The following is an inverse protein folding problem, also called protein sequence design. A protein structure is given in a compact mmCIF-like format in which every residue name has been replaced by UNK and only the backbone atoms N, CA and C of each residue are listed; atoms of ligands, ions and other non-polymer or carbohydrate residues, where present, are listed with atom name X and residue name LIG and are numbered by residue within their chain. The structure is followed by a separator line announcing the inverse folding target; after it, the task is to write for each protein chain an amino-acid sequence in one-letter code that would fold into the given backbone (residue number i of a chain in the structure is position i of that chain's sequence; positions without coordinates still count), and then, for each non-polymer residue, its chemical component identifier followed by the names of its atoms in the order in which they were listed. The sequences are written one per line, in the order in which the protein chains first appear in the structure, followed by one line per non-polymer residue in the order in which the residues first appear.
data_IF_767220235854
#
_entry.id   IF_767220235854
#
_cell.length_a   1.000
_cell.length_b   1.000
_cell.length_c   1.000
_cell.angle_alpha   90.00
_cell.angle_beta   90.00
_cell.angle_gamma   90.00
#
_symmetry.space_group_name_H-M   'P 1'
#
loop_
_entity.id
_entity.type
_entity.pdbx_description
1 polymer ?
#
# COMPACT_ATOMS: atom_id res chain seq x y z
N UNK A 1 14.04 13.48 24.85
CA UNK A 1 15.27 12.73 23.77
C UNK A 1 15.87 14.42 23.21
N UNK A 2 17.43 14.16 22.97
CA UNK A 2 17.73 16.18 22.38
C UNK A 2 17.18 16.61 21.23
N UNK A 3 17.23 17.47 20.47
CA UNK A 3 16.44 17.78 19.03
C UNK A 3 17.45 16.88 18.21
N UNK A 4 18.52 16.76 18.57
CA UNK A 4 19.45 16.08 17.36
C UNK A 4 19.04 14.72 17.25
N UNK A 5 18.45 13.55 18.14
CA UNK A 5 17.74 12.41 18.24
C UNK A 5 16.84 12.67 17.43
N UNK A 6 15.63 13.32 17.94
CA UNK A 6 14.42 13.53 17.04
C UNK A 6 14.86 13.47 15.68
N UNK A 7 15.53 14.46 14.57
CA UNK A 7 15.96 14.77 13.54
C UNK A 7 16.54 13.12 12.70
N UNK A 8 17.19 12.50 13.79
CA UNK A 8 17.99 11.24 13.34
C UNK A 8 16.97 10.29 13.11
N UNK A 9 16.10 9.78 14.00
CA UNK A 9 15.12 9.36 13.79
C UNK A 9 13.65 9.51 13.15
N UNK A 10 13.37 10.77 12.75
CA UNK A 10 12.61 11.40 11.38
C UNK A 10 13.17 11.06 10.32
N UNK A 11 14.42 11.21 9.89
CA UNK A 11 15.29 10.73 9.19
C UNK A 11 15.63 9.34 8.53
N UNK A 12 15.43 8.19 9.34
CA UNK A 12 14.87 6.76 9.67
C UNK A 12 13.89 6.12 8.89
N UNK A 13 12.97 7.18 9.63
CA UNK A 13 11.63 6.71 9.68
C UNK A 13 11.30 6.94 7.87
N UNK A 14 11.83 8.36 7.68
CA UNK A 14 11.62 8.70 5.95
C UNK A 14 12.37 7.64 5.21
N UNK A 15 13.41 7.30 4.76
CA UNK A 15 14.14 6.59 4.76
C UNK A 15 13.54 5.02 4.63
N UNK A 16 13.05 4.43 5.85
CA UNK A 16 12.27 3.33 5.75
C UNK A 16 10.54 3.42 4.88
N UNK A 17 10.21 4.38 4.67
CA UNK A 17 8.71 4.72 4.03
C UNK A 17 9.16 5.13 2.80
N UNK A 18 10.60 5.68 2.26
CA UNK A 18 10.86 5.53 0.62
C UNK A 18 11.01 4.21 0.33
N UNK A 19 12.11 3.62 1.20
CA UNK A 19 12.26 2.22 0.98
C UNK A 19 11.16 1.21 0.88
N UNK A 20 9.63 1.38 1.25
CA UNK A 20 8.74 0.91 1.22
C UNK A 20 8.14 1.35 -0.17
N UNK A 21 8.15 2.15 -0.58
CA UNK A 21 7.80 3.04 -1.72
C UNK A 21 8.15 2.27 -3.01
N UNK A 22 8.95 1.76 -2.91
CA UNK A 22 10.52 0.69 -3.58
C UNK A 22 10.47 -0.36 -4.02
N UNK A 23 10.14 -1.03 -2.51
CA UNK A 23 9.61 -2.15 -2.35
C UNK A 23 8.58 -2.39 -3.19
N UNK A 24 7.22 -1.71 -2.59
CA UNK A 24 6.09 -2.16 -3.20
C UNK A 24 6.15 -1.79 -4.83
N UNK A 25 6.71 -0.70 -5.20
CA UNK A 25 6.41 -0.83 -6.56
C UNK A 25 7.45 -2.25 -7.52
N UNK A 26 8.36 -2.49 -7.01
CA UNK A 26 8.88 -3.72 -7.01
C UNK A 26 8.40 -4.96 -7.22
N UNK A 27 8.11 -5.03 -6.09
CA UNK A 27 7.09 -6.98 -5.71
C UNK A 27 5.79 -6.57 -6.41
N UNK A 28 5.11 -5.59 -6.35
CA UNK A 28 4.21 -5.43 -6.99
C UNK A 28 4.17 -5.56 -8.80
N UNK A 29 4.94 -5.19 -9.11
CA UNK A 29 5.30 -5.28 -10.06
C UNK A 29 5.82 -6.97 -10.67
N UNK A 30 6.41 -7.80 -9.85
CA UNK A 30 6.51 -9.02 -9.45
C UNK A 30 5.40 -9.68 -9.44
N UNK A 31 4.38 -9.63 -8.41
CA UNK A 31 3.56 -10.01 -8.25
C UNK A 31 2.67 -10.20 -9.65
N UNK A 32 2.79 -9.31 -10.51
CA UNK A 32 1.54 -8.77 -11.68
C UNK A 32 1.89 -9.91 -12.93
N UNK A 33 2.93 -10.33 -12.96
CA UNK A 33 3.11 -11.98 -13.47
C UNK A 33 3.30 -13.19 -12.32
N UNK A 34 3.32 -12.92 -11.39
CA UNK A 34 3.68 -14.61 -10.01
C UNK A 34 2.35 -15.58 -10.82
N UNK A 35 1.07 -14.97 -10.88
CA UNK A 35 0.33 -16.32 -10.84
C UNK A 35 0.26 -16.97 -12.12
N UNK A 36 1.09 -16.41 -13.44
CA UNK A 36 1.06 -17.15 -14.85
C UNK A 36 2.20 -18.02 -14.72
N UNK A 37 3.24 -17.37 -13.93
CA UNK A 37 4.71 -17.75 -14.05
C UNK A 37 4.28 -19.12 -13.18
N UNK A 38 3.51 -19.06 -12.05
CA UNK A 38 3.34 -20.09 -11.22
C UNK A 38 2.31 -21.14 -11.86
N UNK A 39 2.27 -21.45 -13.61
CA UNK A 39 1.42 -22.32 -13.98
C UNK A 39 0.21 -22.48 -12.97
N UNK A 40 -0.57 -21.44 -13.25
CA UNK A 40 -1.79 -20.56 -12.55
C UNK A 40 -2.36 -21.15 -11.27
N UNK A 41 -0.89 -21.88 -10.49
CA UNK A 41 -1.23 -22.27 -9.01
C UNK A 41 -2.08 -21.70 -7.75
N UNK A 42 -3.27 -22.25 -7.94
CA UNK A 42 -4.45 -21.52 -7.01
C UNK A 42 -4.05 -20.66 -5.62
N UNK A 43 -3.47 -20.96 -4.97
CA UNK A 43 -2.41 -20.37 -3.76
C UNK A 43 -1.92 -19.15 -4.24
N UNK A 44 -1.56 -19.03 -5.16
CA UNK A 44 -0.64 -17.70 -5.51
C UNK A 44 -1.70 -16.45 -6.02
N UNK A 45 -3.08 -17.10 -6.26
CA UNK A 45 -3.80 -16.29 -6.26
C UNK A 45 -4.63 -15.25 -4.89
N UNK A 46 -4.32 -15.64 -4.34
CA UNK A 46 -4.08 -14.62 -2.93
C UNK A 46 -3.60 -13.39 -3.01
N UNK A 47 -2.33 -13.32 -3.41
CA UNK A 47 -0.84 -12.56 -3.50
C UNK A 47 -1.27 -11.64 -4.93
N UNK A 48 -1.02 -12.80 -6.03
CA UNK A 48 -1.32 -12.16 -7.16
C UNK A 48 -2.31 -11.83 -8.40
N UNK A 49 -2.25 -10.93 -9.11
CA UNK A 49 -3.24 -10.75 -9.55
C UNK A 49 -3.72 -11.80 -10.50
N UNK A 50 -4.99 -12.40 -10.55
CA UNK A 50 -5.36 -13.20 -11.90
C UNK A 50 -5.81 -12.67 -12.91
N UNK A 51 -5.84 -11.26 -13.27
CA UNK A 51 -7.01 -10.83 -14.07
C UNK A 51 -6.65 -9.19 -14.18
N UNK A 52 -6.72 -8.60 -15.18
CA UNK A 52 -6.67 -7.15 -15.10
C UNK A 52 -7.82 -6.37 -15.06
N UNK A 53 -8.38 -6.56 -13.95
CA UNK A 53 -9.58 -5.40 -12.84
C UNK A 53 -8.44 -4.87 -12.02
N UNK A 54 -9.07 -3.63 -11.84
CA UNK A 54 -8.39 -2.15 -10.59
C UNK A 54 -8.59 -2.78 -9.46
N UNK A 55 -9.25 -4.25 -9.04
CA UNK A 55 -9.18 -4.88 -7.83
C UNK A 55 -8.21 -5.83 -7.79
N UNK A 56 -8.08 -6.66 -8.77
CA UNK A 56 -7.11 -7.82 -8.75
C UNK A 56 -5.12 -6.72 -8.50
N UNK A 57 -5.05 -5.59 -9.08
CA UNK A 57 -4.36 -4.90 -9.17
C UNK A 57 -4.19 -4.11 -7.68
N UNK A 58 -5.29 -4.02 -7.15
CA UNK A 58 -4.92 -3.55 -5.28
C UNK A 58 -4.13 -4.62 -4.56
N UNK A 59 -4.04 -5.87 -4.50
CA UNK A 59 -3.61 -6.91 -4.12
C UNK A 59 -2.20 -6.72 -4.06
N UNK A 60 -1.20 -6.33 -5.42
CA UNK A 60 -0.06 -6.30 -5.62
C UNK A 60 0.91 -5.17 -4.84
N UNK A 61 0.07 -4.11 -4.22
CA UNK A 61 0.16 -2.88 -3.80
C UNK A 61 0.08 -3.49 -1.78
N UNK A 62 -0.90 -4.12 -1.55
CA UNK A 62 -1.55 -4.64 -0.58
C UNK A 62 -0.45 -5.55 0.08
N UNK A 63 -0.07 -6.61 0.05
CA UNK A 63 0.22 -7.63 0.18
C UNK A 63 1.65 -7.30 0.65
N UNK A 64 2.55 -6.46 -0.39
CA UNK A 64 4.25 -5.80 -0.49
C UNK A 64 4.20 -5.15 0.81
N UNK A 65 3.08 -4.19 0.57
CA UNK A 65 3.16 -3.39 1.93
C UNK A 65 2.45 -3.69 3.22
N UNK A 66 2.05 -4.24 3.43
CA UNK A 66 1.83 -5.34 4.49
C UNK A 66 2.80 -6.06 5.05
N UNK A 67 3.64 -6.53 3.99
CA UNK A 67 5.10 -7.39 4.62
C UNK A 67 6.26 -6.64 4.74
N UNK A 68 5.76 -5.18 4.09
CA UNK A 68 6.69 -4.09 4.57
C UNK A 68 6.80 -3.38 5.81
N UNK A 69 5.37 -3.26 6.43
CA UNK A 69 5.24 -3.30 7.50
C UNK A 69 5.29 -4.14 8.32
N UNK A 70 5.48 -5.16 8.43
CA UNK A 70 5.59 -6.16 9.76
C UNK A 70 7.36 -6.16 9.21
N UNK A 71 8.24 -5.85 8.49
CA UNK A 71 9.73 -5.86 8.82
C UNK A 71 10.22 -5.00 9.44
N UNK A 72 9.60 -3.43 8.58
CA UNK A 72 10.09 -2.18 9.01
C UNK A 72 9.73 -2.09 10.34
N UNK A 73 8.63 -2.64 11.35
CA UNK A 73 8.35 -2.96 12.85
C UNK A 73 9.53 -3.09 13.31
N UNK A 74 10.00 -4.06 13.32
CA UNK A 74 11.41 -4.34 13.97
C UNK A 74 12.42 -3.59 13.54
N UNK A 75 12.80 -2.85 12.81
CA UNK A 75 13.73 -1.66 12.81
C UNK A 75 13.17 -0.27 13.62
N UNK A 76 12.05 0.05 13.54
CA UNK A 76 11.53 1.48 13.55
C UNK A 76 10.81 1.88 14.98
N UNK A 77 10.77 0.68 15.77
CA UNK A 77 9.81 0.22 17.09
C UNK A 77 10.16 1.38 17.57
N UNK A 78 11.49 1.66 17.69
CA UNK A 78 12.15 2.77 19.15
C UNK A 78 12.12 4.19 18.66
N UNK A 79 11.94 4.50 17.42
CA UNK A 79 11.53 5.87 17.18
C UNK A 79 10.40 6.27 16.63
N UNK A 80 9.16 5.26 15.78
CA UNK A 80 8.25 5.74 15.45
C UNK A 80 6.98 5.75 16.63
N UNK A 81 6.22 6.65 16.66
CA UNK A 81 5.22 6.72 17.33
C UNK A 81 4.07 5.96 16.24
N UNK A 82 3.01 5.84 17.02
CA UNK A 82 1.40 5.26 16.23
C UNK A 82 1.65 4.42 15.12
N UNK A 83 2.47 3.75 14.93
CA UNK A 83 3.63 2.56 14.41
C UNK A 83 1.94 2.29 13.09
N UNK A 84 1.05 1.55 13.67
CA UNK A 84 0.11 0.66 13.27
C UNK A 84 -0.90 1.70 12.67
N UNK A 85 -1.68 2.63 13.73
CA UNK A 85 -2.56 3.37 12.86
C UNK A 85 -1.68 4.19 11.64
N UNK A 86 -0.48 4.76 11.18
CA UNK A 86 -0.15 5.12 10.37
C UNK A 86 -0.15 3.63 9.26
N UNK A 87 0.77 2.87 9.18
CA UNK A 87 0.84 1.62 8.83
C UNK A 87 -0.82 1.33 8.16
N UNK A 88 -1.63 1.41 8.82
CA UNK A 88 -3.05 0.56 8.08
C UNK A 88 -3.67 2.03 7.65
N UNK A 89 -3.37 3.40 7.84
CA UNK A 89 -4.24 4.12 7.08
C UNK A 89 -3.07 4.19 5.71
N UNK A 90 -1.74 4.02 5.31
CA UNK A 90 -1.00 3.98 4.11
C UNK A 90 -1.54 2.77 3.30
N UNK A 91 -1.83 1.30 4.11
CA UNK A 91 -2.83 0.25 3.19
C UNK A 91 -4.04 0.70 2.78
N UNK A 92 -4.42 1.31 3.30
CA UNK A 92 -6.39 2.22 3.26
C UNK A 92 -6.19 2.98 1.90
N UNK A 93 -5.43 3.96 2.41
CA UNK A 93 -5.17 4.95 1.38
C UNK A 93 -4.85 5.00 0.08
N UNK A 94 -3.58 4.04 -0.08
CA UNK A 94 -2.94 3.92 -1.28
C UNK A 94 -4.34 3.36 -2.15
N UNK A 95 -5.11 2.09 -2.23
CA UNK A 95 -5.80 1.95 -3.35
C UNK A 95 -6.87 2.75 -3.50
N UNK A 96 -7.36 3.47 -2.57
CA UNK A 96 -8.75 4.71 -2.41
C UNK A 96 -8.25 5.37 -3.41
N UNK A 97 -6.63 6.15 -3.27
CA UNK A 97 -5.98 7.00 -4.01
C UNK A 97 -5.86 6.72 -5.74
N UNK A 98 -5.53 5.46 -5.76
CA UNK A 98 -5.17 4.85 -7.26
C UNK A 98 -6.25 4.47 -7.95
N UNK A 99 -7.29 4.20 -7.50
CA UNK A 99 -8.61 4.15 -8.03
C UNK A 99 -9.53 5.19 -8.24
N UNK A 100 -9.41 6.45 -7.81
CA UNK A 100 -9.67 7.81 -7.58
C UNK A 100 -9.24 8.33 -9.01
N UNK A 101 -8.34 8.33 -8.89
CA UNK A 101 -7.05 8.43 -9.96
C UNK A 101 -7.36 7.97 -11.36
N UNK A 102 -7.33 6.68 -10.98
CA UNK A 102 -7.10 5.61 -12.41
C UNK A 102 -8.84 6.11 -13.11
N UNK A 103 -9.60 5.66 -11.98
CA UNK A 103 -10.99 6.00 -13.02
C UNK A 103 -10.94 7.54 -13.28
N UNK A 104 -11.07 8.62 -12.60
CA UNK A 104 -11.14 9.90 -13.16
C UNK A 104 -10.35 9.71 -14.71
N UNK A 105 -8.95 9.20 -14.48
CA UNK A 105 -8.34 9.24 -15.90
C UNK A 105 -8.67 8.42 -17.12
N UNK A 106 -9.34 7.33 -16.59
CA UNK A 106 -10.08 6.59 -17.55
C UNK A 106 -11.33 7.13 -17.95
N UNK A 107 -11.67 7.68 -16.99
CA UNK A 107 -13.31 8.27 -17.74
C UNK A 107 -12.95 9.30 -19.04
N UNK A 108 -11.71 10.58 -18.79
CA UNK A 108 -11.24 11.84 -19.07
C UNK A 108 -10.26 10.92 -20.89
N UNK A 109 -10.19 9.79 -20.70
CA UNK A 109 -9.22 8.65 -22.13
C UNK A 109 -10.37 8.53 -22.78
N UNK A 110 -11.67 7.84 -22.07
CA UNK A 110 -13.03 7.66 -22.96
C UNK A 110 -13.41 8.67 -23.38
N UNK A 111 -13.64 9.89 -22.62
CA UNK A 111 -14.48 11.02 -23.33
C UNK A 111 -13.68 12.03 -24.21
N UNK A 112 -12.46 11.69 -24.37
CA UNK A 112 -11.52 12.57 -25.31
C UNK A 112 -11.36 11.80 -26.81
N UNK A 113 -11.82 10.14 -26.76
CA UNK A 113 -11.70 9.59 -27.77
C UNK A 113 -10.40 9.13 -28.06
N UNK A 114 -9.23 9.13 -26.47
CA UNK A 114 -7.96 8.65 -26.57
C UNK A 114 -7.81 7.19 -26.69
N UNK A 115 -6.69 6.92 -26.20
CA UNK A 115 -5.70 5.88 -25.77
C UNK A 115 -5.11 6.20 -24.59
N UNK A 116 -5.47 5.15 -23.76
CA UNK A 116 -4.52 4.94 -22.16
C UNK A 116 -3.17 5.10 -22.31
N UNK A 117 -2.24 5.64 -21.39
CA UNK A 117 -0.95 5.83 -21.58
C UNK A 117 -0.31 4.52 -20.43
N UNK A 118 0.53 3.42 -20.82
CA UNK A 118 0.96 2.62 -19.72
C UNK A 118 1.85 3.62 -18.96
N UNK A 119 2.72 4.96 -19.47
CA UNK A 119 3.79 5.66 -18.01
C UNK A 119 2.46 6.74 -17.44
N UNK A 120 1.24 7.23 -17.94
CA UNK A 120 0.65 7.94 -16.87
C UNK A 120 0.43 6.56 -16.10
N UNK A 121 -0.19 5.51 -16.27
CA UNK A 121 -0.95 4.78 -15.55
C UNK A 121 -0.05 4.36 -14.39
N UNK A 122 1.18 4.13 -14.44
CA UNK A 122 2.26 3.51 -13.51
C UNK A 122 2.60 5.07 -12.68
N UNK A 123 2.55 6.16 -13.60
CA UNK A 123 2.97 7.41 -12.46
C UNK A 123 1.41 7.51 -11.31
N UNK A 124 0.16 7.24 -12.09
CA UNK A 124 -0.65 7.23 -10.91
C UNK A 124 -0.68 5.95 -9.71
N UNK A 125 0.17 5.14 -10.10
CA UNK A 125 0.01 3.76 -9.37
C UNK A 125 1.65 4.54 -8.01
N UNK A 126 2.58 5.25 -8.71
CA UNK A 126 3.74 5.92 -8.02
C UNK A 126 3.57 6.78 -6.78
N UNK A 127 2.48 7.56 -7.58
CA UNK A 127 1.56 8.76 -6.70
C UNK A 127 0.75 8.37 -5.81
N UNK A 128 0.25 7.43 -6.12
CA UNK A 128 -0.45 6.96 -4.87
C UNK A 128 -0.11 6.16 -3.67
N UNK A 129 1.01 5.31 -4.09
CA UNK A 129 1.66 4.58 -2.89
C UNK A 129 2.53 5.50 -2.54
N UNK A 130 3.23 6.36 -2.71
CA UNK A 130 4.13 7.78 -2.42
C UNK A 130 3.53 8.65 -1.27
N UNK A 131 1.85 8.73 -1.99
CA UNK A 131 1.04 9.87 -1.23
C UNK A 131 0.60 8.91 0.44
N UNK A 132 0.80 7.26 0.48
CA UNK A 132 0.10 6.60 1.03
C UNK A 132 1.16 6.51 2.29
N UNK A 133 2.43 6.70 2.11
CA UNK A 133 3.98 6.17 2.53
C UNK A 133 3.90 7.46 3.73
N UNK A 134 3.44 9.09 2.55
CA UNK A 134 4.32 9.92 3.22
C UNK A 134 2.96 10.39 4.50
N UNK A 135 1.52 9.49 4.34
CA UNK A 135 1.02 10.21 5.44
C UNK A 135 1.15 8.94 6.41
N UNK A 136 1.85 7.85 5.99
CA UNK A 136 2.60 6.87 7.62
C UNK A 136 3.30 7.63 8.27
N UNK A 137 3.93 8.27 7.54
CA UNK A 137 4.93 8.84 7.76
C UNK A 137 4.63 10.14 8.87
N UNK A 138 3.81 11.28 8.10
CA UNK A 138 3.02 11.91 9.53
C UNK A 138 2.56 11.66 10.59
N UNK A 139 1.95 10.29 10.67
CA UNK A 139 1.53 9.89 11.34
C UNK A 139 2.37 9.09 12.49
N UNK A 140 3.20 8.65 12.12
CA UNK A 140 4.42 7.83 12.95
C UNK A 140 5.80 8.56 13.37
N UNK A 141 5.73 10.29 12.94
CA UNK A 141 6.24 11.09 13.32
C UNK A 141 5.50 12.15 14.52
N UNK A 142 4.15 12.18 14.72
CA UNK A 142 3.40 12.58 15.56
C UNK A 142 3.59 12.22 16.92
N UNK A 143 3.50 13.31 18.45
CA UNK A 143 3.25 13.00 19.40
C UNK A 143 2.96 11.47 19.39
N UNK A 144 2.48 10.36 20.68
CA UNK A 144 1.75 9.11 20.84
C UNK A 144 -0.03 10.23 21.01
N UNK A 145 -0.83 9.18 20.07
CA UNK A 145 -1.67 8.74 20.25
C UNK A 145 -2.45 8.09 20.92
N UNK A 146 -3.67 8.02 21.59
CA UNK A 146 -4.45 6.91 22.68
C UNK A 146 -4.41 5.52 22.40
N UNK A 147 -4.54 5.04 22.92
CA UNK A 147 -4.78 3.29 22.87
C UNK A 147 -5.84 2.98 21.85
N UNK A 148 -6.92 4.12 21.70
CA UNK A 148 -7.98 3.52 20.83
C UNK A 148 -7.08 3.70 19.34
N UNK A 149 -6.37 4.55 18.93
CA UNK A 149 -5.72 3.90 17.83
C UNK A 149 -5.16 3.14 17.32
N UNK A 150 -4.58 2.17 18.16
CA UNK A 150 -4.04 0.91 18.14
C UNK A 150 -4.80 0.11 17.71
N UNK A 151 -6.13 0.18 18.64
CA UNK A 151 -7.29 -0.57 18.16
C UNK A 151 -8.32 -0.77 17.14
N UNK A 152 -7.67 0.99 16.72
CA UNK A 152 -8.58 1.21 15.20
C UNK A 152 -7.91 0.52 14.10
N UNK A 153 -6.46 0.85 14.20
CA UNK A 153 -5.58 0.39 12.99
C UNK A 153 -5.95 -0.97 12.97
N UNK A 154 -5.91 -2.06 14.04
CA UNK A 154 -5.82 -3.12 14.35
C UNK A 154 -7.23 -3.98 12.96
N UNK A 155 -8.80 -2.78 13.43
CA UNK A 155 -9.78 -3.55 13.12
C UNK A 155 -9.40 -3.24 11.29
N UNK A 156 -9.05 -1.68 10.79
CA UNK A 156 -8.87 -1.33 9.36
C UNK A 156 -8.18 -2.40 8.67
N UNK A 157 -6.65 -3.05 9.44
CA UNK A 157 -5.83 -3.85 8.59
C UNK A 157 -6.66 -5.56 8.72
N UNK A 158 -7.48 -6.00 9.69
CA UNK A 158 -7.72 -7.31 9.99
C UNK A 158 -8.89 -6.97 9.23
N UNK A 159 -9.94 -6.13 8.87
CA UNK A 159 -10.73 -5.48 7.43
C UNK A 159 -10.35 -5.54 6.17
N UNK A 160 -9.16 -5.60 5.93
CA UNK A 160 -8.53 -5.21 4.90
C UNK A 160 -7.85 -6.78 4.56
N UNK A 161 -7.15 -7.09 4.83
CA UNK A 161 -6.69 -8.51 4.72
C UNK A 161 -8.19 -9.69 4.70
N UNK A 162 -9.00 -9.43 5.24
CA UNK A 162 -9.73 -10.49 5.26
C UNK A 162 -11.11 -10.07 4.30
N UNK A 163 -11.21 -9.15 3.43
CA UNK A 163 -11.79 -8.32 2.34
C UNK A 163 -10.82 -9.19 0.92
N UNK A 164 -9.51 -8.93 1.05
CA UNK A 164 -8.51 -9.19 -0.07
C UNK A 164 -8.29 -10.49 -0.13
N UNK A 165 -8.18 -11.24 0.79
CA UNK A 165 -8.21 -13.22 1.11
C UNK A 165 -10.11 -13.67 0.60
N UNK A 166 -10.87 -13.27 1.18
CA UNK A 166 -12.06 -13.64 1.02
C UNK A 166 -12.48 -13.19 -1.10
N UNK A 167 -11.82 -11.79 -1.11
CA UNK A 167 -12.45 -11.84 -2.71
C UNK A 167 -11.45 -12.38 -3.55
N UNK A 168 -10.03 -13.03 -3.01
CA UNK A 168 -9.37 -13.60 -3.92
C UNK A 168 -9.67 -15.18 -4.62
N UNK A 169 -10.57 -15.80 -3.39
CA UNK A 169 -11.22 -16.85 -3.81
C UNK A 169 -12.39 -16.94 -3.92
N UNK A 170 -13.72 -15.85 -3.53
CA UNK A 170 -14.80 -15.33 -3.78
C UNK A 170 -15.04 -14.24 -4.55
N UNK A 171 -14.61 -13.81 -5.83
CA UNK A 171 -14.78 -12.57 -6.23
C UNK A 171 -16.47 -12.42 -6.44
N UNK A 172 -16.96 -10.79 -6.11
CA UNK A 172 -18.07 -10.22 -6.36
C UNK A 172 -18.54 -10.78 -7.52
N UNK A 173 -19.65 -11.13 -8.14
CA UNK A 173 -20.17 -11.19 -9.57
C UNK A 173 -20.47 -10.16 -9.98
#
# INVERSE_FOLDING_TARGET
MSGSQRSTGRLRLALWETGTVIWVCVAGSALHFAFELSEYWRPMALFAAVNESAWEHTKMYFWPGLFAALVQYTYTRDVANNYWLGKAVALALTPVLIWFTYFTYMSWVVASGGKASLPTMLSIMVLGISTGQAASWAILTRPPLQLASTRTAAGIMATLTAVFATFSFFPPK
#
